data_IF_667658891620
#
_entry.id   IF_667658891620
#
_cell.length_a   1.000
_cell.length_b   1.000
_cell.length_c   1.000
_cell.angle_alpha   90.00
_cell.angle_beta   90.00
_cell.angle_gamma   90.00
#
_symmetry.space_group_name_H-M   'P 1'
#
loop_
_entity.id
_entity.type
_entity.pdbx_description
1 polymer ?
#
# COMPACT_ATOMS: atom_id res chain seq x y z
N UNK A 1 3.10 -11.53 8.91
CA UNK A 1 2.96 -10.87 7.84
C UNK A 1 3.87 -10.71 7.07
N UNK A 2 4.19 -11.42 5.91
CA UNK A 2 5.59 -11.05 4.53
C UNK A 2 5.08 -10.21 4.03
N UNK A 3 6.34 -8.84 4.35
CA UNK A 3 5.69 -7.42 3.12
C UNK A 3 6.56 -7.41 1.74
N UNK A 4 5.72 -7.64 0.61
CA UNK A 4 6.84 -7.25 -0.35
C UNK A 4 6.39 -6.17 -1.12
N UNK A 5 7.42 -5.52 -1.60
CA UNK A 5 7.10 -3.72 -2.34
C UNK A 5 7.32 -4.12 -3.08
N UNK A 6 6.85 -3.51 -4.16
CA UNK A 6 6.96 -3.02 -5.81
C UNK A 6 7.10 -1.81 -6.18
N UNK A 7 8.56 -1.59 -6.76
CA UNK A 7 8.93 -0.04 -6.74
C UNK A 7 9.90 0.09 -7.73
N UNK A 8 9.68 1.36 -8.41
CA UNK A 8 10.35 1.97 -9.52
C UNK A 8 10.29 3.32 -9.67
N UNK A 9 11.07 4.06 -9.57
CA UNK A 9 11.33 5.78 -9.84
C UNK A 9 10.39 5.86 -11.23
N UNK A 10 10.67 4.60 -12.38
CA UNK A 10 10.14 5.32 -13.64
C UNK A 10 8.38 4.82 -13.63
N UNK A 11 7.72 5.58 -14.10
CA UNK A 11 6.14 5.37 -14.21
C UNK A 11 6.56 4.36 -15.44
N UNK A 12 4.96 3.83 -15.92
CA UNK A 12 4.38 2.78 -17.12
C UNK A 12 5.16 1.39 -16.24
N UNK A 13 6.09 0.85 -15.71
CA UNK A 13 6.55 -0.30 -15.47
C UNK A 13 6.32 -1.48 -15.07
N UNK A 14 4.74 -1.23 -15.32
CA UNK A 14 3.35 -2.60 -14.57
C UNK A 14 3.85 -2.40 -13.01
N UNK A 15 3.89 -1.55 -12.27
CA UNK A 15 3.99 -1.76 -11.04
C UNK A 15 3.00 -2.34 -10.29
N UNK A 16 1.69 -1.62 -10.17
CA UNK A 16 0.68 -1.78 -9.63
C UNK A 16 -0.35 -2.84 -10.81
N UNK A 17 -0.20 -3.02 -11.79
CA UNK A 17 -0.06 -4.35 -12.29
C UNK A 17 0.03 -5.58 -11.81
N UNK A 18 1.34 -5.35 -11.89
CA UNK A 18 2.51 -6.86 -10.82
C UNK A 18 1.82 -7.04 -9.50
N UNK A 19 1.71 -5.89 -8.86
CA UNK A 19 1.09 -5.57 -6.89
C UNK A 19 -0.07 -6.71 -6.74
N UNK A 20 -1.04 -6.09 -8.00
CA UNK A 20 -2.43 -6.49 -8.34
C UNK A 20 -2.44 -8.14 -8.52
N UNK A 21 -1.34 -8.67 -9.62
CA UNK A 21 -1.59 -9.85 -10.12
C UNK A 21 -0.97 -10.74 -9.42
N UNK A 22 0.11 -10.37 -8.75
CA UNK A 22 0.87 -11.09 -7.27
C UNK A 22 -0.29 -11.29 -6.20
N UNK A 23 -0.75 -9.97 -5.59
CA UNK A 23 -1.34 -10.61 -4.19
C UNK A 23 -3.11 -11.41 -4.77
N UNK A 24 -3.57 -11.23 -6.13
CA UNK A 24 -4.53 -12.04 -6.73
C UNK A 24 -4.22 -13.73 -6.44
N UNK A 25 -2.85 -13.69 -7.13
CA UNK A 25 -2.29 -15.03 -6.86
C UNK A 25 -1.78 -15.63 -5.81
N UNK A 26 -1.44 -14.97 -4.72
CA UNK A 26 -1.44 -15.42 -3.33
C UNK A 26 -2.57 -16.19 -2.93
N UNK A 27 -3.60 -14.85 -2.99
CA UNK A 27 -5.27 -14.91 -2.54
C UNK A 27 -5.70 -16.35 -3.19
N UNK A 28 -5.35 -17.03 -4.49
CA UNK A 28 -5.97 -17.91 -5.21
C UNK A 28 -5.07 -19.02 -4.39
N UNK A 29 -4.01 -19.36 -3.79
CA UNK A 29 -3.30 -20.18 -3.07
C UNK A 29 -4.14 -20.06 -1.60
N UNK A 30 -4.94 -19.46 -1.14
CA UNK A 30 -5.74 -19.47 -0.32
C UNK A 30 -5.06 -18.51 1.16
N UNK A 31 -3.75 -17.60 0.64
CA UNK A 31 -3.30 -16.89 1.94
C UNK A 31 -4.32 -15.54 2.08
N UNK A 32 -4.36 -15.04 3.63
CA UNK A 32 -4.95 -14.08 3.68
C UNK A 32 -3.84 -12.98 3.56
N UNK A 33 -4.20 -12.01 2.48
CA UNK A 33 -3.61 -11.13 1.67
C UNK A 33 -3.86 -9.43 1.96
N UNK A 34 -3.03 -8.70 2.69
CA UNK A 34 -3.47 -7.15 2.56
C UNK A 34 -2.97 -6.65 1.37
N UNK A 35 -3.65 -5.55 0.80
CA UNK A 35 -2.71 -5.18 -0.44
C UNK A 35 -2.92 -3.33 0.01
N UNK A 36 -1.65 -2.98 -0.18
CA UNK A 36 -1.65 -1.18 -0.10
C UNK A 36 -1.19 -0.44 -1.33
N UNK A 37 -2.10 0.55 -1.46
CA UNK A 37 -2.01 1.25 -2.46
C UNK A 37 -1.16 2.86 -2.26
N UNK A 38 0.12 2.47 -1.89
CA UNK A 38 1.14 3.76 -1.73
C UNK A 38 1.04 4.84 -2.79
N UNK A 39 0.44 4.91 -3.86
CA UNK A 39 0.27 5.49 -5.12
C UNK A 39 -0.53 6.64 -4.78
N UNK A 40 -0.35 7.84 -4.66
CA UNK A 40 -1.70 8.88 -4.21
C UNK A 40 -2.67 9.05 -5.74
N UNK A 41 -2.13 8.49 -6.96
CA UNK A 41 -2.79 8.37 -7.73
C UNK A 41 -4.17 6.66 -8.06
N UNK A 42 -3.92 5.90 -6.81
CA UNK A 42 -4.86 4.94 -6.37
C UNK A 42 -5.05 3.99 -7.18
N UNK A 43 -4.42 3.96 -7.88
CA UNK A 43 -4.43 3.42 -9.68
C UNK A 43 -4.88 1.70 -8.99
N UNK A 44 -4.03 1.06 -8.18
CA UNK A 44 -4.19 -0.33 -7.20
C UNK A 44 -5.62 -0.30 -6.73
N UNK A 45 -6.06 0.20 -6.18
CA UNK A 45 -7.38 0.47 -5.72
C UNK A 45 -8.27 0.03 -6.17
N UNK A 46 -8.49 0.74 -7.66
CA UNK A 46 -8.85 1.23 -9.19
C UNK A 46 -9.55 -0.45 -9.44
N UNK A 47 -7.72 -0.80 -9.67
CA UNK A 47 -7.83 -2.39 -10.51
C UNK A 47 -8.54 -3.00 -9.71
N UNK A 48 -8.14 -3.10 -8.47
CA UNK A 48 -8.97 -4.10 -7.44
C UNK A 48 -10.78 -3.57 -7.96
N UNK A 49 -11.25 -3.14 -8.26
CA UNK A 49 -12.93 -2.96 -8.06
C UNK A 49 -13.21 -1.79 -6.81
N UNK A 50 -12.51 -0.95 -6.15
CA UNK A 50 -12.43 -0.44 -5.05
C UNK A 50 -12.61 0.63 -5.68
N UNK A 51 -13.77 1.59 -4.48
CA UNK A 51 -13.40 3.74 -4.75
C UNK A 51 -12.61 3.68 -3.25
N UNK A 52 -12.08 4.77 -3.52
CA UNK A 52 -11.39 5.25 -2.57
C UNK A 52 -12.33 5.84 -1.43
N UNK A 53 -11.69 5.44 -0.04
CA UNK A 53 -12.55 6.24 0.92
C UNK A 53 -11.73 7.69 1.36
N UNK A 54 -12.69 8.43 1.50
CA UNK A 54 -11.67 9.80 1.26
C UNK A 54 -11.64 10.76 3.13
N UNK A 55 -12.48 9.42 3.75
CA UNK A 55 -12.57 9.78 4.96
C UNK A 55 -11.38 9.62 6.05
N UNK A 56 -11.41 8.09 6.21
CA UNK A 56 -10.40 7.25 6.48
C UNK A 56 -9.72 6.40 5.44
N UNK A 57 -8.38 7.13 5.32
CA UNK A 57 -7.09 6.50 4.59
C UNK A 57 -6.20 5.92 5.13
N UNK A 58 -5.08 5.50 4.18
CA UNK A 58 -3.91 5.01 4.81
C UNK A 58 -3.19 6.64 5.24
N UNK A 59 -3.15 7.75 4.89
CA UNK A 59 -2.80 8.70 5.32
C UNK A 59 -3.60 9.04 6.72
N UNK A 60 -4.21 9.37 6.90
CA UNK A 60 -5.16 9.63 8.56
C UNK A 60 -4.70 8.42 9.32
N UNK A 61 -4.30 7.37 9.15
CA UNK A 61 -4.24 6.50 9.69
C UNK A 61 -2.18 6.40 10.25
N UNK A 62 -1.73 7.21 9.17
CA UNK A 62 -0.62 7.47 9.39
C UNK A 62 0.03 8.62 10.67
N UNK A 63 -1.03 9.64 10.04
CA UNK A 63 -1.33 11.01 11.20
C UNK A 63 -1.86 10.65 12.23
N UNK A 64 -2.66 9.17 12.59
CA UNK A 64 -3.22 9.06 13.84
C UNK A 64 -4.43 9.30 14.22
N UNK A 65 -5.20 9.81 13.04
CA UNK A 65 -6.38 10.57 13.15
C UNK A 65 -7.70 9.42 13.20
N UNK A 66 -7.08 8.39 12.63
CA UNK A 66 -8.33 6.91 12.96
C UNK A 66 -7.37 6.07 13.08
N UNK A 67 -7.85 4.94 12.83
CA UNK A 67 -7.24 3.27 13.40
C UNK A 67 -6.52 2.69 11.55
N UNK A 68 -5.74 2.07 11.79
CA UNK A 68 -5.51 1.61 10.21
C UNK A 68 -6.85 0.42 9.96
N UNK A 69 -7.92 -0.22 10.95
CA UNK A 69 -8.55 -1.29 10.55
C UNK A 69 -9.72 -0.05 10.15
N UNK A 70 -10.06 1.06 10.78
CA UNK A 70 -10.96 1.84 9.90
C UNK A 70 -10.49 2.41 8.29
N UNK A 71 -9.72 2.63 8.62
CA UNK A 71 -9.02 3.27 6.59
C UNK A 71 -9.02 1.49 5.81
N UNK A 72 -8.65 0.78 6.51
CA UNK A 72 -9.55 -0.45 5.72
C UNK A 72 -10.74 -0.81 5.81
N UNK A 73 -11.53 0.32 6.27
CA UNK A 73 -13.12 -0.51 6.34
C UNK A 73 -13.63 0.41 5.02
N UNK A 74 -13.85 -0.01 4.11
CA UNK A 74 -14.86 0.51 3.18
C UNK A 74 -14.87 -0.83 2.11
N UNK A 75 -14.25 -1.48 2.69
CA UNK A 75 -14.02 -2.86 1.67
C UNK A 75 -15.57 -4.04 1.90
N UNK A 76 -16.86 -4.28 1.11
CA UNK A 76 -17.42 -4.30 0.94
C UNK A 76 -17.41 -6.13 1.01
N UNK A 77 -17.20 -7.13 2.17
CA UNK A 77 -17.34 -8.34 2.21
C UNK A 77 -17.76 -9.12 1.11
N UNK A 78 -17.30 -8.83 -0.06
CA UNK A 78 -17.37 -10.17 -1.39
C UNK A 78 -16.41 -11.46 -1.14
N UNK A 79 -15.13 -10.82 -0.65
CA UNK A 79 -13.82 -11.91 -1.20
C UNK A 79 -13.24 -11.91 0.39
N UNK A 80 -13.63 -12.54 1.34
CA UNK A 80 -12.91 -12.66 3.04
C UNK A 80 -11.68 -12.74 3.00
N UNK A 81 -10.60 -12.93 2.32
CA UNK A 81 -9.33 -12.71 1.88
C UNK A 81 -8.07 -11.89 1.52
N UNK A 82 -8.87 -10.45 1.00
CA UNK A 82 -8.56 -9.42 0.27
C UNK A 82 -8.72 -8.12 0.91
N UNK A 83 -8.16 -7.85 1.93
CA UNK A 83 -8.16 -6.12 1.82
C UNK A 83 -7.05 -5.14 1.48
N UNK A 84 -7.98 -3.83 1.77
CA UNK A 84 -7.11 -2.68 0.54
C UNK A 84 -7.06 -2.00 1.51
N UNK A 85 -5.80 -0.96 1.16
CA UNK A 85 -5.76 0.39 2.31
C UNK A 85 -4.79 0.94 1.49
N UNK A 86 -5.38 2.30 0.98
CA UNK A 86 -4.67 3.42 -0.03
C UNK A 86 -4.86 4.71 1.16
N UNK A 87 -3.42 4.95 0.45
CA UNK A 87 -3.34 6.72 0.60
C UNK A 87 -4.54 7.62 0.27
N UNK A 88 -4.74 7.37 -0.66
CA UNK A 88 -5.69 8.58 -1.31
C UNK A 88 -5.11 9.81 -2.26
N UNK A 89 -5.80 11.16 -2.39
CA UNK A 89 -5.55 12.06 -3.24
C UNK A 89 -4.39 12.98 -2.15
N UNK A 90 -5.13 12.88 -0.75
CA UNK A 90 -3.94 13.80 0.58
C UNK A 90 -2.82 12.87 0.17
N UNK A 91 -2.17 11.80 -0.05
CA UNK A 91 -0.90 11.78 -0.42
C UNK A 91 0.56 12.52 -1.06
N UNK A 92 -0.50 13.40 -1.79
CA UNK A 92 0.76 14.44 -2.38
C UNK A 92 1.29 15.57 -1.43
N UNK A 93 0.26 15.40 -0.31
CA UNK A 93 0.44 16.85 0.43
C UNK A 93 0.91 16.42 1.90
N UNK A 94 0.81 14.57 1.89
CA UNK A 94 1.61 14.29 2.99
C UNK A 94 2.76 14.17 3.28
N UNK A 95 3.54 13.98 2.06
CA UNK A 95 5.23 14.34 2.19
C UNK A 95 5.60 15.56 2.88
N UNK A 96 4.98 16.63 2.69
CA UNK A 96 5.61 17.53 3.40
C UNK A 96 4.64 17.82 4.69
N UNK A 97 4.03 17.26 4.81
CA UNK A 97 3.17 17.66 6.61
C UNK A 97 4.07 16.76 7.74
N UNK A 98 4.22 15.58 7.07
CA UNK A 98 4.68 13.88 7.99
C UNK A 98 6.43 14.68 7.85
N UNK A 99 6.52 15.09 6.85
CA UNK A 99 8.15 15.40 7.03
C UNK A 99 9.02 16.06 7.85
N UNK A 100 8.20 16.83 9.08
CA UNK A 100 8.06 16.91 10.74
C UNK A 100 8.56 16.11 12.05
N UNK A 101 7.87 14.92 11.31
CA UNK A 101 7.58 13.88 12.26
C UNK A 101 8.91 13.61 12.47
N UNK A 102 9.38 12.50 13.66
CA UNK A 102 9.95 11.94 13.92
C UNK A 102 9.87 10.62 13.43
N UNK A 103 10.84 9.67 12.83
CA UNK A 103 11.00 8.17 12.31
C UNK A 103 10.48 8.24 11.30
N UNK A 104 9.68 9.38 10.65
CA UNK A 104 8.73 9.11 9.96
C UNK A 104 8.54 8.50 9.00
N UNK A 105 10.01 7.85 8.77
CA UNK A 105 9.77 6.55 7.61
C UNK A 105 9.28 5.22 7.74
N UNK A 106 9.70 5.20 8.95
CA UNK A 106 8.72 3.56 10.00
C UNK A 106 7.79 3.70 10.16
N UNK A 107 6.60 4.78 9.85
CA UNK A 107 5.10 5.08 10.09
C UNK A 107 4.20 4.06 9.61
N UNK A 108 4.44 4.04 7.87
CA UNK A 108 3.84 2.68 7.76
C UNK A 108 4.38 1.23 8.12
N UNK A 109 5.28 0.97 8.33
CA UNK A 109 5.30 -0.42 9.41
C UNK A 109 5.03 -0.07 10.52
N UNK A 110 5.08 0.79 11.37
CA UNK A 110 3.82 0.74 12.70
C UNK A 110 2.65 0.54 12.16
N UNK A 111 2.22 0.94 11.61
CA UNK A 111 0.44 0.52 10.66
C UNK A 111 0.26 -0.89 10.83
N UNK A 112 0.96 -0.95 10.06
CA UNK A 112 1.13 -2.60 9.50
C UNK A 112 1.55 -3.60 10.16
N UNK A 113 2.28 -3.30 11.54
CA UNK A 113 2.56 -4.21 12.74
C UNK A 113 1.15 -4.52 13.22
N UNK A 114 0.29 -3.71 13.61
CA UNK A 114 -1.45 -3.46 14.01
C UNK A 114 -2.12 -4.26 13.39
N UNK A 115 -1.69 -4.66 12.34
CA UNK A 115 -2.89 -6.64 11.19
C UNK A 115 -1.92 -7.18 11.08
N UNK A 116 -0.82 -7.36 11.20
CA UNK A 116 0.17 -8.21 11.01
C UNK A 116 -0.46 -10.41 11.28
N UNK A 117 -0.88 -9.98 12.27
CA UNK A 117 -1.91 -11.18 12.31
C UNK A 117 -2.75 -11.84 11.50
N UNK A 118 -3.44 -10.72 11.21
CA UNK A 118 -4.07 -11.16 10.09
C UNK A 118 -4.29 -11.61 9.21
N UNK A 119 -2.94 -11.17 8.38
CA UNK A 119 -2.66 -11.71 7.55
C UNK A 119 -1.66 -12.68 7.00
N UNK A 120 -1.36 -13.40 5.95
CA UNK A 120 0.31 -14.05 5.48
C UNK A 120 1.11 -13.25 4.98
N UNK A 121 0.57 -12.27 3.73
CA UNK A 121 1.14 -11.38 3.01
C UNK A 121 0.32 -10.14 3.14
N UNK A 122 1.59 -9.13 2.72
CA UNK A 122 0.82 -8.01 2.68
C UNK A 122 2.18 -7.28 0.79
N UNK A 123 1.76 -6.91 0.21
CA UNK A 123 1.90 -6.17 -1.37
C UNK A 123 1.53 -5.17 -1.27
N UNK A 124 2.78 -3.91 -1.53
CA UNK A 124 2.31 -2.40 -1.60
C UNK A 124 3.15 -2.58 -2.76
N UNK A 125 2.24 -1.15 -3.30
CA UNK A 125 2.65 -0.83 -4.60
C UNK A 125 2.99 1.07 -4.47
N UNK A 126 4.08 1.18 -5.01
CA UNK A 126 4.58 2.58 -4.61
C UNK A 126 4.31 3.64 -6.16
N UNK A 127 4.10 4.95 -5.67
CA UNK A 127 4.29 6.05 -6.41
C UNK A 127 5.27 5.75 -7.17
N UNK A 128 5.67 6.22 -8.53
CA UNK A 128 6.94 6.50 -9.45
C UNK A 128 7.48 7.59 -8.99
N UNK A 129 7.98 7.53 -7.94
CA UNK A 129 8.66 8.72 -7.13
C UNK A 129 9.54 7.97 -5.87
N UNK A 130 10.47 8.74 -5.43
CA UNK A 130 11.27 8.38 -3.80
C UNK A 130 10.99 9.13 -3.41
N UNK A 131 9.38 9.63 -2.86
CA UNK A 131 8.48 9.70 -1.62
C UNK A 131 8.84 9.62 -0.36
N UNK A 132 8.18 10.35 0.61
CA UNK A 132 8.27 9.56 1.88
C UNK A 132 7.78 8.35 1.87
N UNK A 133 6.27 8.44 0.93
CA UNK A 133 5.55 7.30 1.09
C UNK A 133 6.49 6.00 0.38
N UNK A 134 6.95 5.74 -0.77
CA UNK A 134 7.99 5.17 -1.04
C UNK A 134 9.17 4.46 0.22
N UNK A 135 9.48 5.42 0.79
CA UNK A 135 10.58 5.50 1.92
C UNK A 135 10.08 4.34 3.06
N UNK A 136 8.60 4.72 3.22
CA UNK A 136 7.94 3.74 3.93
C UNK A 136 7.60 2.62 3.91
N UNK A 137 7.50 2.79 2.44
CA UNK A 137 7.27 1.02 2.05
C UNK A 137 8.52 0.08 1.72
N UNK A 138 9.68 0.96 1.62
CA UNK A 138 10.59 0.48 1.43
C UNK A 138 11.23 0.07 3.05
N UNK A 139 11.26 0.89 3.87
CA UNK A 139 11.50 0.28 5.13
C UNK A 139 11.01 -0.76 5.93
N UNK A 140 9.42 -0.93 5.38
CA UNK A 140 8.33 -2.11 5.72
C UNK A 140 8.30 -2.93 5.33
N UNK A 141 9.53 -3.17 4.29
CA UNK A 141 9.61 -4.42 2.86
C UNK A 141 10.61 -5.58 3.84
N UNK A 142 10.35 -6.68 3.81
CA UNK A 142 10.90 -7.49 3.82
C UNK A 142 11.55 -8.37 2.34
N UNK A 143 10.88 -7.85 1.40
CA UNK A 143 11.16 -7.99 -0.21
C UNK A 143 11.08 -6.90 -0.99
N UNK A 144 11.81 -6.94 -2.18
CA UNK A 144 11.21 -5.58 -2.74
C UNK A 144 11.81 -6.24 -4.65
N UNK A 145 10.32 -5.49 -5.23
CA UNK A 145 10.49 -6.54 -6.32
C UNK A 145 10.73 -5.05 -6.77
N UNK A 146 11.49 -4.58 -8.11
CA UNK A 146 11.41 -3.75 -9.33
C UNK A 146 11.42 -4.09 -10.17
N UNK A 147 10.15 -3.97 -10.86
CA UNK A 147 9.54 -4.40 -12.51
C UNK A 147 10.28 -3.40 -13.32
N UNK A 148 10.52 -4.29 -14.33
CA UNK A 148 11.58 -3.45 -15.09
C UNK A 148 10.86 -3.45 -16.39
N UNK A 149 10.83 -2.68 -17.59
CA UNK A 149 10.27 -2.27 -18.49
C UNK A 149 11.72 -2.33 -19.81
N UNK A 150 11.69 -3.24 -20.68
CA UNK A 150 13.00 -3.63 -21.50
C UNK A 150 12.88 -2.92 -22.78
N UNK A 151 12.24 -2.07 -23.16
CA UNK A 151 12.66 -0.54 -23.82
C UNK A 151 14.20 -0.52 -24.02
N UNK A 152 14.48 -1.25 -25.67
CA UNK A 152 15.71 -0.57 -25.84
C UNK A 152 15.78 0.42 -26.74
#
# INVERSE_FOLDING_TARGET
>A
MKTIVLTNQKGGVAKTTTAYALAAGLRNKGYRVLIVDADPQSNLTYTAGREENKENTLYEALKGNCTVFEAMRNTNPIETAMSILSVGLAGTAADMELASRTAREYMLKEALEKVADDYDFCVIDTAPTLGLLTLNALTAADRVIIPLNLEV
#
